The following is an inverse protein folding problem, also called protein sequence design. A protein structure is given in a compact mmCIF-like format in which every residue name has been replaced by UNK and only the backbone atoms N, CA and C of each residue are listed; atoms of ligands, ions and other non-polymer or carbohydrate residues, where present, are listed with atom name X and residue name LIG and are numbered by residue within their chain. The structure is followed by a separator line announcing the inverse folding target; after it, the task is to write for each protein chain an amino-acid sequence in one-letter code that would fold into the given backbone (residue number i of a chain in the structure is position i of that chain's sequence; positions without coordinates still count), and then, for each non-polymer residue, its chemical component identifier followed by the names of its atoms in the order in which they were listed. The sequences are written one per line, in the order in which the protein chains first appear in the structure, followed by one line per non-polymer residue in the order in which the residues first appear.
data_IF_845033850031
#
_entry.id   IF_845033850031
#
_cell.length_a   1.000
_cell.length_b   1.000
_cell.length_c   1.000
_cell.angle_alpha   90.00
_cell.angle_beta   90.00
_cell.angle_gamma   90.00
#
_symmetry.space_group_name_H-M   'P 1'
#
loop_
_entity.id
_entity.type
_entity.pdbx_description
1 polymer ?
#
# COMPACT_ATOMS: atom_id res chain seq x y z
N UNK A 1 -14.32 -31.37 10.38
CA UNK A 1 -13.68 -32.08 9.37
C UNK A 1 -13.02 -31.73 8.89
N UNK A 2 -11.16 -32.80 8.45
CA UNK A 2 -10.20 -32.02 8.23
C UNK A 2 -10.49 -31.33 6.66
N UNK A 3 -9.51 -30.13 6.55
CA UNK A 3 -8.72 -29.19 5.46
C UNK A 3 -7.82 -30.18 4.58
N UNK A 4 -8.79 -30.90 3.59
CA UNK A 4 -7.71 -31.89 2.53
C UNK A 4 -7.34 -30.88 1.15
N UNK A 5 -5.97 -30.60 0.95
CA UNK A 5 -5.36 -30.85 -0.42
C UNK A 5 -5.82 -30.61 -1.52
N UNK A 6 -6.96 -30.00 -1.68
CA UNK A 6 -7.70 -30.11 -3.31
C UNK A 6 -7.45 -28.87 -4.02
N UNK A 7 -6.50 -27.72 -3.24
CA UNK A 7 -6.55 -26.06 -4.06
C UNK A 7 -5.62 -25.50 -4.69
N UNK A 8 -4.29 -27.02 -4.79
CA UNK A 8 -3.03 -26.87 -5.32
C UNK A 8 -2.64 -27.45 -6.45
N UNK A 9 -3.10 -28.37 -7.05
CA UNK A 9 -2.86 -29.57 -8.15
C UNK A 9 -3.23 -29.30 -9.06
N UNK A 10 -3.69 -27.82 -9.69
CA UNK A 10 -4.05 -27.44 -11.07
C UNK A 10 -2.86 -26.36 -11.53
N UNK A 11 -1.36 -26.83 -11.05
CA UNK A 11 -0.73 -25.28 -11.37
C UNK A 11 0.72 -25.98 -12.33
N UNK A 12 0.78 -27.54 -11.88
CA UNK A 12 1.85 -28.53 -12.22
C UNK A 12 2.06 -28.72 -13.91
N UNK A 13 1.21 -28.20 -14.83
CA UNK A 13 1.33 -28.55 -16.66
C UNK A 13 1.52 -27.41 -17.23
N UNK A 14 2.09 -26.24 -16.89
CA UNK A 14 2.19 -25.15 -17.30
C UNK A 14 3.22 -24.46 -18.00
N UNK A 15 4.31 -25.18 -17.42
CA UNK A 15 6.03 -24.75 -16.40
C UNK A 15 6.89 -25.32 -17.83
N UNK A 16 6.42 -26.04 -18.86
CA UNK A 16 6.96 -26.78 -19.37
C UNK A 16 7.66 -25.78 -21.05
N UNK A 17 6.30 -24.88 -21.04
CA UNK A 17 6.50 -24.41 -22.43
C UNK A 17 7.02 -22.99 -22.52
N UNK A 18 7.45 -22.22 -21.72
CA UNK A 18 8.23 -21.16 -21.87
C UNK A 18 9.63 -21.04 -21.37
N UNK A 19 10.25 -22.51 -21.94
CA UNK A 19 11.71 -22.30 -21.82
C UNK A 19 12.59 -21.85 -22.85
N UNK A 20 11.66 -22.04 -24.52
CA UNK A 20 12.44 -21.95 -25.72
C UNK A 20 11.84 -20.85 -26.68
N UNK A 21 12.59 -19.65 -26.33
CA UNK A 21 13.05 -18.03 -27.39
C UNK A 21 13.16 -17.22 -25.97
N UNK A 22 14.50 -16.85 -26.30
CA UNK A 22 15.14 -15.98 -26.64
C UNK A 22 16.69 -16.18 -26.67
N UNK A 23 17.67 -15.92 -27.39
CA UNK A 23 18.83 -16.02 -27.57
C UNK A 23 19.63 -14.85 -29.22
N UNK A 24 20.49 -14.13 -28.34
CA UNK A 24 21.18 -13.56 -29.50
C UNK A 24 20.61 -11.98 -30.33
N UNK A 25 21.35 -11.24 -30.63
CA UNK A 25 22.76 -10.68 -30.26
C UNK A 25 22.45 -9.19 -30.51
N UNK A 26 22.88 -8.26 -29.35
CA UNK A 26 24.35 -7.80 -30.33
C UNK A 26 25.86 -7.26 -29.39
N UNK A 27 26.89 -6.39 -29.39
CA UNK A 27 27.56 -6.51 -28.50
C UNK A 27 28.12 -4.92 -29.04
N UNK A 28 29.06 -4.13 -28.61
CA UNK A 28 29.93 -2.55 -28.94
C UNK A 28 28.89 -1.02 -28.53
N UNK A 29 29.21 -0.60 -28.09
CA UNK A 29 31.35 0.05 -28.14
C UNK A 29 31.22 1.14 -26.99
N UNK A 30 32.23 0.76 -26.16
CA UNK A 30 32.79 1.74 -25.33
C UNK A 30 33.30 2.87 -25.88
N UNK A 31 33.40 4.26 -25.42
CA UNK A 31 34.25 5.45 -25.45
C UNK A 31 34.06 6.12 -23.96
N UNK A 32 35.13 6.54 -22.90
CA UNK A 32 35.57 6.98 -22.08
C UNK A 32 35.79 8.46 -22.73
N UNK A 33 35.33 9.39 -22.03
CA UNK A 33 36.26 10.93 -22.23
C UNK A 33 35.97 11.95 -20.52
N UNK A 34 37.08 11.39 -19.77
CA UNK A 34 37.43 12.37 -18.87
C UNK A 34 37.13 13.56 -19.59
N UNK A 35 36.54 14.55 -18.64
CA UNK A 35 37.30 16.19 -18.57
C UNK A 35 36.91 17.10 -17.24
N UNK A 36 38.40 17.39 -16.75
CA UNK A 36 37.96 18.26 -15.56
C UNK A 36 38.10 19.38 -15.42
N UNK A 37 37.55 20.38 -15.53
CA UNK A 37 38.16 22.23 -15.24
C UNK A 37 37.21 22.89 -13.94
N UNK A 38 37.46 22.81 -13.15
CA UNK A 38 37.50 23.65 -11.92
C UNK A 38 37.79 25.12 -12.32
N UNK A 39 36.24 25.90 -11.94
CA UNK A 39 36.35 26.91 -11.91
C UNK A 39 35.78 27.71 -10.90
N UNK A 40 36.44 28.18 -9.76
CA UNK A 40 35.73 29.27 -9.05
C UNK A 40 35.45 30.76 -9.20
N UNK A 41 34.33 30.82 -9.52
CA UNK A 41 33.78 32.37 -9.36
C UNK A 41 33.03 32.62 -8.22
N UNK A 42 33.49 33.60 -7.68
CA UNK A 42 32.33 34.05 -6.57
C UNK A 42 30.94 35.12 -7.34
N UNK A 43 29.91 34.92 -7.61
CA UNK A 43 29.45 35.81 -7.52
C UNK A 43 27.86 35.99 -7.39
N UNK A 44 27.46 36.94 -6.32
CA UNK A 44 26.59 37.06 -5.54
C UNK A 44 25.16 37.02 -6.46
N UNK A 45 24.07 35.94 -6.70
CA UNK A 45 22.76 35.87 -7.50
C UNK A 45 21.77 36.59 -6.63
N UNK A 46 21.37 37.37 -6.61
CA UNK A 46 19.88 37.48 -5.69
C UNK A 46 19.47 37.02 -7.01
N UNK A 47 18.80 35.57 -6.47
CA UNK A 47 17.76 34.60 -6.78
C UNK A 47 16.58 35.45 -6.73
N UNK A 48 15.84 35.63 -8.15
CA UNK A 48 14.60 36.11 -8.19
C UNK A 48 13.36 34.88 -7.32
N UNK A 49 12.56 35.15 -6.41
CA UNK A 49 12.11 34.36 -5.65
C UNK A 49 10.96 33.55 -6.87
N UNK A 50 11.01 32.73 -7.75
CA UNK A 50 10.25 31.99 -8.81
C UNK A 50 9.07 31.48 -7.60
N UNK A 51 8.25 31.62 -7.51
CA UNK A 51 6.58 31.53 -6.76
C UNK A 51 5.74 30.67 -8.48
N UNK A 52 7.17 29.10 -8.09
CA UNK A 52 6.60 27.96 -8.88
C UNK A 52 5.13 27.68 -8.88
N UNK A 53 4.10 28.58 -9.40
CA UNK A 53 2.64 27.84 -9.50
C UNK A 53 3.01 26.46 -9.18
N UNK A 54 1.91 25.68 -8.32
CA UNK A 54 2.19 24.06 -8.87
C UNK A 54 1.31 23.53 -9.65
N UNK A 55 1.98 22.87 -10.96
CA UNK A 55 1.16 21.94 -11.34
C UNK A 55 0.36 21.14 -11.30
N UNK A 56 -0.99 20.81 -11.26
CA UNK A 56 -1.96 19.85 -10.98
C UNK A 56 -1.60 18.54 -12.16
N UNK A 57 -0.75 17.48 -11.41
CA UNK A 57 -0.92 16.22 -12.12
C UNK A 57 -2.26 16.03 -12.76
N UNK A 58 -2.25 15.28 -13.94
CA UNK A 58 -2.90 14.48 -14.50
C UNK A 58 -3.56 13.32 -14.34
N UNK A 59 -4.85 13.11 -14.58
CA UNK A 59 -5.23 11.81 -14.17
C UNK A 59 -4.93 10.96 -15.92
N UNK A 60 -4.33 9.94 -15.04
CA UNK A 60 -4.18 8.69 -15.89
C UNK A 60 -5.10 7.95 -16.49
N UNK A 61 -6.01 7.12 -15.47
CA UNK A 61 -6.86 6.53 -15.72
C UNK A 61 -7.97 6.83 -13.54
N UNK A 62 -9.31 6.45 -13.94
CA UNK A 62 -10.15 6.24 -13.00
C UNK A 62 -11.13 5.11 -12.91
N UNK A 63 -10.53 4.14 -12.30
CA UNK A 63 -11.90 2.75 -12.76
C UNK A 63 -12.41 2.33 -11.08
N UNK A 64 -13.67 2.04 -10.81
CA UNK A 64 -14.13 1.41 -9.75
C UNK A 64 -13.09 -0.19 -9.58
N UNK A 65 -13.08 -0.26 -7.83
CA UNK A 65 -12.75 -1.26 -7.51
C UNK A 65 -13.10 -2.22 -7.45
N UNK A 66 -13.30 -3.78 -7.80
CA UNK A 66 -13.40 -4.52 -7.72
C UNK A 66 -13.88 -5.67 -6.81
N UNK A 67 -15.18 -5.62 -6.30
CA UNK A 67 -15.85 -6.57 -5.23
C UNK A 67 -15.04 -8.19 -5.71
N UNK A 68 -14.72 -8.78 -4.53
CA UNK A 68 -14.19 -10.15 -4.46
C UNK A 68 -14.28 -10.67 -3.09
N UNK A 69 -14.27 -12.22 -2.98
CA UNK A 69 -13.65 -12.79 -1.31
C UNK A 69 -12.30 -12.78 -1.55
N UNK A 70 -12.25 -12.79 -0.27
CA UNK A 70 -10.85 -13.37 0.19
C UNK A 70 -10.77 -13.96 1.41
N UNK A 71 -9.77 -14.59 1.50
CA UNK A 71 -9.30 -15.19 2.98
C UNK A 71 -10.47 -16.15 3.12
N UNK A 72 -10.91 -16.24 4.88
CA UNK A 72 -12.68 -17.26 5.11
C UNK A 72 -13.66 -15.90 5.04
N UNK A 73 -14.59 -16.00 3.94
CA UNK A 73 -15.63 -15.50 3.98
C UNK A 73 -15.60 -13.75 4.13
N UNK A 74 -14.51 -13.53 4.41
CA UNK A 74 -14.05 -11.72 3.96
C UNK A 74 -14.54 -11.15 2.46
N UNK A 75 -14.93 -9.83 2.44
CA UNK A 75 -15.17 -9.07 0.89
C UNK A 75 -14.15 -8.02 1.07
N UNK A 76 -13.48 -8.14 -0.14
CA UNK A 76 -12.83 -6.67 -0.27
C UNK A 76 -12.95 -6.04 -1.65
N UNK A 77 -12.87 -4.53 -1.85
CA UNK A 77 -13.02 -3.79 -3.13
C UNK A 77 -11.23 -3.89 -3.65
N UNK A 78 -10.75 -4.72 -4.56
CA UNK A 78 -9.57 -4.58 -5.04
C UNK A 78 -9.53 -3.16 -6.45
N UNK A 79 -8.24 -2.59 -5.91
CA UNK A 79 -7.91 -1.75 -7.16
C UNK A 79 -6.75 -2.10 -7.73
N UNK A 80 -5.89 -2.03 -7.29
CA UNK A 80 -4.26 -2.28 -7.06
C UNK A 80 -4.36 -3.85 -7.09
N UNK A 81 -3.29 -4.52 -7.36
CA UNK A 81 -3.22 -6.01 -7.84
C UNK A 81 -4.44 -6.57 -8.45
N UNK A 82 -5.75 -6.01 -9.33
CA UNK A 82 -5.94 -6.44 -10.39
C UNK A 82 -5.83 -6.43 -11.65
N UNK A 83 -6.37 -7.41 -12.70
CA UNK A 83 -5.89 -7.42 -13.84
C UNK A 83 -5.75 -6.10 -14.94
N UNK A 84 -6.67 -5.00 -14.66
CA UNK A 84 -6.55 -3.99 -14.84
C UNK A 84 -5.28 -3.10 -14.72
N UNK A 85 -4.53 -3.46 -13.06
CA UNK A 85 -3.37 -2.84 -12.68
C UNK A 85 -2.69 -3.75 -11.43
N UNK A 86 -1.80 -4.64 -11.94
CA UNK A 86 -1.11 -5.55 -11.66
C UNK A 86 -0.53 -5.07 -10.52
N UNK A 87 0.28 -3.95 -10.51
CA UNK A 87 0.93 -3.12 -9.33
C UNK A 87 0.83 -1.68 -10.13
N UNK A 88 1.35 -0.90 -8.93
CA UNK A 88 1.80 0.55 -9.03
C UNK A 88 2.89 0.74 -8.69
N UNK A 89 3.96 0.70 -9.10
CA UNK A 89 5.20 0.83 -8.12
C UNK A 89 5.24 1.90 -6.71
N UNK A 90 5.33 1.83 -5.45
CA UNK A 90 5.66 0.81 -4.84
C UNK A 90 4.86 0.04 -4.61
N UNK A 91 3.17 0.58 -5.23
CA UNK A 91 2.09 -0.18 -4.67
C UNK A 91 2.01 -1.50 -5.34
N UNK A 92 2.00 -2.62 -4.24
CA UNK A 92 1.31 -4.07 -4.89
C UNK A 92 -0.03 -4.14 -5.19
N UNK A 93 -0.64 -3.98 -3.99
CA UNK A 93 -2.19 -4.31 -3.69
C UNK A 93 -3.21 -3.05 -2.54
N UNK A 94 -4.42 -2.70 -3.27
CA UNK A 94 -5.29 -2.26 -2.17
C UNK A 94 -6.61 -2.67 -2.17
N UNK A 95 -6.72 -2.72 -0.75
CA UNK A 95 -8.13 -3.40 -0.92
C UNK A 95 -9.09 -2.61 0.47
N UNK A 96 -9.62 -2.21 0.02
CA UNK A 96 -11.38 -2.10 1.04
C UNK A 96 -11.71 -3.06 1.87
N UNK A 97 -11.51 -3.78 2.45
CA UNK A 97 -11.96 -4.13 3.06
C UNK A 97 -13.79 -4.02 4.04
N UNK A 98 -14.28 -5.26 3.97
CA UNK A 98 -15.74 -5.66 4.95
C UNK A 98 -15.20 -6.71 5.60
N UNK A 99 -15.02 -6.86 7.02
CA UNK A 99 -15.45 -8.48 7.29
C UNK A 99 -16.26 -7.90 8.63
N UNK A 100 -17.36 -9.49 8.29
CA UNK A 100 -17.90 -9.24 9.34
C UNK A 100 -17.85 -10.44 10.56
N UNK A 101 -18.34 -11.30 11.29
CA UNK A 101 -17.96 -12.00 12.27
C UNK A 101 -17.61 -12.79 12.67
N UNK A 102 -18.30 -13.44 11.40
CA UNK A 102 -17.96 -15.01 10.95
C UNK A 102 -16.64 -14.91 9.51
N UNK A 103 -15.78 -14.05 9.23
CA UNK A 103 -15.16 -13.72 8.68
C UNK A 103 -13.73 -13.99 8.52
N UNK A 104 -12.80 -13.73 8.03
CA UNK A 104 -11.41 -13.20 8.56
C UNK A 104 -10.10 -13.75 7.29
N UNK A 105 -8.96 -13.07 7.90
CA UNK A 105 -7.50 -13.89 7.46
C UNK A 105 -6.90 -14.49 8.14
N UNK A 106 -7.14 -16.12 8.41
CA UNK A 106 -6.91 -16.84 9.59
C UNK A 106 -5.43 -16.87 8.75
N UNK A 107 -4.62 -17.71 9.37
CA UNK A 107 -3.11 -17.77 9.67
C UNK A 107 -2.11 -18.08 7.90
N UNK A 108 -1.94 -16.73 7.62
CA UNK A 108 -0.72 -17.04 6.58
C UNK A 108 0.38 -16.00 6.58
N UNK A 109 1.13 -16.49 5.67
CA UNK A 109 2.73 -15.78 5.07
C UNK A 109 2.39 -14.54 4.55
N UNK A 110 3.80 -13.89 4.80
CA UNK A 110 4.45 -12.83 3.72
C UNK A 110 5.81 -13.39 3.79
N UNK A 111 6.51 -12.79 2.82
CA UNK A 111 7.61 -12.10 2.34
C UNK A 111 8.30 -11.23 1.77
N UNK A 112 8.50 -9.92 1.80
CA UNK A 112 9.47 -8.98 0.92
C UNK A 112 8.56 -8.14 0.91
N UNK A 113 7.46 -7.64 1.62
CA UNK A 113 6.72 -6.41 1.29
C UNK A 113 6.38 -5.97 2.65
N UNK A 114 5.65 -4.93 2.76
CA UNK A 114 5.43 -4.01 3.92
C UNK A 114 3.67 -4.06 4.42
N UNK A 115 3.16 -4.65 4.76
CA UNK A 115 1.35 -4.34 4.78
C UNK A 115 1.15 -3.16 5.83
N UNK A 116 -0.04 -2.54 5.17
CA UNK A 116 -0.23 -0.94 6.02
C UNK A 116 -1.70 -1.34 6.28
N UNK A 117 -2.04 -1.81 7.27
CA UNK A 117 -3.40 -1.70 7.63
C UNK A 117 -4.05 -0.69 8.29
N UNK A 118 -4.93 -0.02 7.58
CA UNK A 118 -5.75 1.38 8.22
C UNK A 118 -7.11 1.02 8.04
N UNK A 119 -7.93 1.48 9.97
CA UNK A 119 -8.88 1.01 10.22
C UNK A 119 -9.91 2.27 10.01
N UNK A 120 -10.51 1.99 9.45
CA UNK A 120 -11.81 2.96 9.52
C UNK A 120 -12.97 3.01 10.19
N UNK A 121 -13.45 1.64 10.58
CA UNK A 121 -14.50 1.68 11.84
C UNK A 121 -14.54 -0.05 12.44
N UNK A 122 -14.46 -0.48 13.52
CA UNK A 122 -14.87 -1.26 14.09
C UNK A 122 -13.41 -1.61 14.77
N UNK A 123 -13.15 -2.67 14.97
CA UNK A 123 -12.08 -3.41 15.14
C UNK A 123 -10.89 -4.65 14.18
N UNK A 124 -9.86 -4.78 14.11
CA UNK A 124 -9.31 -5.94 13.95
C UNK A 124 -8.30 -6.53 14.88
N UNK A 125 -8.05 -7.92 15.11
CA UNK A 125 -7.40 -8.48 15.81
C UNK A 125 -5.85 -9.09 15.41
N UNK A 126 -4.93 -8.70 15.90
CA UNK A 126 -3.82 -9.38 14.59
C UNK A 126 -3.13 -10.39 15.61
N UNK A 127 -2.13 -11.26 15.21
CA UNK A 127 -1.43 -12.35 15.87
C UNK A 127 -0.79 -12.72 15.24
N UNK A 128 0.86 -13.00 15.62
CA UNK A 128 1.92 -13.29 14.50
C UNK A 128 2.48 -14.47 15.60
N UNK A 129 3.71 -15.43 14.64
CA UNK A 129 4.44 -16.59 15.36
C UNK A 129 6.02 -15.94 15.87
N UNK A 130 6.04 -14.45 16.26
CA UNK A 130 6.88 -14.28 16.94
C UNK A 130 6.31 -13.60 18.15
N UNK A 131 5.00 -14.18 18.33
CA UNK A 131 4.37 -13.73 19.92
C UNK A 131 3.61 -12.08 20.00
N UNK A 132 3.95 -11.30 18.60
CA UNK A 132 3.43 -9.83 18.81
C UNK A 132 2.03 -10.17 18.49
N UNK A 133 0.89 -9.58 19.25
CA UNK A 133 -0.57 -9.29 19.43
C UNK A 133 -1.28 -8.40 19.99
N UNK A 134 -2.30 -8.06 19.31
CA UNK A 134 -3.02 -6.58 19.35
C UNK A 134 -4.45 -6.40 18.67
N UNK A 135 -5.05 -5.07 18.68
CA UNK A 135 -6.45 -4.44 18.03
C UNK A 135 -5.66 -3.53 17.72
N UNK A 136 -6.41 -3.42 16.38
CA UNK A 136 -5.98 -1.97 15.26
C UNK A 136 -7.33 -1.26 15.86
N UNK A 137 -7.79 -0.34 16.01
CA UNK A 137 -8.91 0.32 16.58
C UNK A 137 -9.23 1.51 15.53
N UNK A 138 -10.19 1.82 15.58
CA UNK A 138 -10.75 2.67 14.63
C UNK A 138 -9.88 4.62 14.48
N UNK A 139 -9.43 4.31 13.05
CA UNK A 139 -8.73 5.33 13.06
C UNK A 139 -6.75 5.06 13.21
N UNK A 140 -6.87 4.16 13.61
CA UNK A 140 -5.09 3.20 13.75
C UNK A 140 -4.39 2.91 12.94
N UNK A 141 -3.75 2.53 12.69
CA UNK A 141 -2.76 1.80 11.51
C UNK A 141 -1.93 1.30 12.33
N UNK A 142 -1.60 -0.02 11.47
CA UNK A 142 -0.55 -0.74 11.84
C UNK A 142 0.95 -1.30 10.32
N UNK A 143 1.90 -0.81 10.74
CA UNK A 143 2.97 -1.01 9.65
C UNK A 143 3.29 -2.40 9.62
N UNK A 144 3.36 -3.37 9.16
CA UNK A 144 4.24 -4.65 9.57
C UNK A 144 4.87 -4.53 8.25
N UNK A 145 6.22 -4.56 8.60
CA UNK A 145 7.31 -5.07 7.22
C UNK A 145 7.43 -6.89 7.66
N UNK A 146 6.96 -7.19 6.83
CA UNK A 146 7.74 -8.48 6.51
C UNK A 146 8.95 -9.49 5.95
N UNK A 147 9.35 -8.49 5.59
CA UNK A 147 10.72 -8.57 4.93
C UNK A 147 11.25 -10.25 5.34
N UNK A 148 12.13 -11.06 5.52
CA UNK A 148 12.36 -12.54 5.47
C UNK A 148 11.30 -13.20 5.64
N UNK A 149 10.03 -13.08 6.10
CA UNK A 149 9.01 -13.86 6.40
C UNK A 149 8.38 -13.63 7.36
N UNK A 150 7.27 -13.52 7.60
CA UNK A 150 5.92 -13.24 8.80
C UNK A 150 5.40 -14.12 8.60
N UNK A 151 4.70 -15.23 9.26
CA UNK A 151 3.14 -15.61 9.47
C UNK A 151 2.13 -15.12 10.81
N UNK A 152 1.12 -14.41 10.36
CA UNK A 152 0.37 -13.97 10.88
C UNK A 152 -1.06 -14.09 10.89
N UNK A 153 -2.14 -14.52 11.31
CA UNK A 153 -3.50 -13.82 11.44
C UNK A 153 -3.97 -12.50 11.63
N UNK A 154 -5.15 -11.66 10.88
CA UNK A 154 -5.49 -10.85 10.79
C UNK A 154 -7.59 -11.09 11.19
N UNK A 155 -8.06 -10.99 12.34
CA UNK A 155 -9.32 -11.31 12.61
C UNK A 155 -10.62 -10.12 12.87
N UNK A 156 -11.53 -10.54 12.23
CA UNK A 156 -12.51 -9.14 13.06
C UNK A 156 -12.08 -9.03 14.78
N UNK A 157 -12.45 -7.73 14.88
CA UNK A 157 -12.71 -7.51 16.57
C UNK A 157 -14.30 -8.01 16.42
N UNK A 158 -14.79 -8.05 17.65
CA UNK A 158 -15.84 -8.17 17.81
C UNK A 158 -16.75 -7.15 18.29
N UNK A 159 -17.32 -6.52 17.51
CA UNK A 159 -18.10 -5.29 17.60
C UNK A 159 -19.35 -5.38 19.03
N UNK A 160 -19.69 -4.56 19.80
CA UNK A 160 -20.90 -4.75 20.69
C UNK A 160 -22.49 -5.34 19.83
N UNK A 161 -22.27 -4.07 19.14
CA UNK A 161 -23.46 -3.77 17.65
C UNK A 161 -23.31 -4.76 16.85
N UNK A 162 -22.78 -5.84 16.27
CA UNK A 162 -22.56 -6.78 15.22
C UNK A 162 -22.36 -6.32 14.37
N UNK A 163 -22.05 -4.88 13.89
CA UNK A 163 -21.54 -4.26 13.04
C UNK A 163 -20.10 -5.08 11.93
N UNK A 164 -20.07 -4.66 11.29
CA UNK A 164 -18.54 -5.40 10.08
C UNK A 164 -17.30 -4.42 10.52
N UNK A 165 -16.16 -4.97 10.62
CA UNK A 165 -15.01 -3.96 10.55
C UNK A 165 -14.45 -3.51 8.96
N UNK A 166 -14.44 -2.11 9.05
CA UNK A 166 -14.12 -2.07 7.55
C UNK A 166 -12.90 -0.73 7.53
N UNK A 167 -12.09 -1.13 7.13
CA UNK A 167 -10.16 -0.77 6.54
C UNK A 167 -9.56 -0.65 5.04
N UNK A 168 -8.74 -0.57 5.27
CA UNK A 168 -7.63 -0.40 4.12
C UNK A 168 -6.58 -1.47 4.47
N UNK A 169 -6.63 -2.26 3.59
CA UNK A 169 -5.15 -3.25 3.38
C UNK A 169 -4.26 -2.67 2.31
N UNK A 170 -2.96 -1.72 2.31
CA UNK A 170 -2.06 -1.37 1.61
C UNK A 170 -0.77 -2.52 1.63
N UNK A 171 -0.63 -2.88 0.32
CA UNK A 171 0.84 -3.50 0.09
C UNK A 171 1.88 -2.83 -0.33
N UNK A 172 2.86 -2.37 -0.20
CA UNK A 172 4.28 -1.46 -0.42
C UNK A 172 5.39 -2.80 -0.58
N UNK A 173 5.83 -2.36 -1.81
CA UNK A 173 6.93 -2.86 -2.18
C UNK A 173 8.49 -2.71 -1.13
N UNK A 174 9.12 -3.83 -0.49
CA UNK A 174 10.14 -3.23 -0.17
C UNK A 174 11.17 -3.31 -1.23
N UNK A 175 12.36 -2.14 -0.73
CA UNK A 175 13.72 -2.56 -1.71
C UNK A 175 14.46 -3.60 -2.03
N UNK A 176 14.97 -4.13 -2.84
CA UNK A 176 15.46 -5.23 -3.25
C UNK A 176 16.88 -5.62 -1.50
N UNK A 177 17.61 -4.56 -1.51
CA UNK A 177 18.11 -4.81 -0.13
C UNK A 177 17.44 -5.28 1.12
N UNK A 178 16.27 -4.84 1.27
CA UNK A 178 15.38 -4.70 2.52
C UNK A 178 14.51 -6.01 2.33
N UNK A 179 14.42 -6.89 1.26
CA UNK A 179 13.63 -8.04 1.33
C UNK A 179 13.51 -9.16 2.36
N UNK A 180 15.16 -8.92 2.98
CA UNK A 180 15.22 -10.02 4.35
C UNK A 180 16.10 -9.83 4.93
N UNK A 181 15.23 -8.22 5.18
CA UNK A 181 15.38 -7.38 7.03
C UNK A 181 14.32 -8.36 7.83
N UNK A 182 15.14 -8.78 9.01
CA UNK A 182 14.03 -9.22 10.13
C UNK A 182 12.76 -8.54 10.01
N UNK A 183 11.63 -9.07 9.89
CA UNK A 183 10.00 -8.88 10.32
C UNK A 183 10.09 -7.66 11.47
N UNK A 184 9.08 -6.29 11.71
CA UNK A 184 9.21 -5.71 12.39
C UNK A 184 7.60 -5.10 12.11
N UNK A 185 7.07 -4.56 13.22
CA UNK A 185 5.63 -3.84 13.68
C UNK A 185 5.95 -2.46 13.64
N UNK A 186 5.42 -1.26 13.16
CA UNK A 186 5.11 -0.26 13.96
C UNK A 186 3.88 0.70 13.44
N UNK A 187 2.95 0.36 15.11
CA UNK A 187 1.50 0.78 15.79
C UNK A 187 1.69 2.36 15.02
N UNK A 188 0.63 3.27 14.80
CA UNK A 188 0.53 4.49 14.89
C UNK A 188 -1.08 4.32 15.18
N UNK A 189 -1.51 4.74 16.60
CA UNK A 189 -2.61 5.42 17.19
C UNK A 189 -3.26 6.43 16.41
N UNK A 190 -4.53 6.66 15.75
CA UNK A 190 -5.59 7.43 15.80
C UNK A 190 -4.99 8.89 16.18
N UNK A 191 -4.64 8.76 17.68
CA UNK A 191 -4.49 10.09 18.53
C UNK A 191 -3.65 10.75 17.98
N UNK A 192 -1.88 9.88 17.77
CA UNK A 192 -0.81 10.53 17.26
C UNK A 192 -0.76 11.20 15.80
N UNK A 193 -1.56 10.89 15.25
CA UNK A 193 -2.64 11.57 13.58
C UNK A 193 -2.50 12.66 13.58
N UNK A 194 -1.74 13.54 13.72
CA UNK A 194 -1.50 15.03 13.24
C UNK A 194 -2.81 15.19 11.96
N UNK A 195 -3.41 16.39 12.52
CA UNK A 195 -4.59 16.68 11.66
C UNK A 195 -4.25 18.52 11.12
N UNK A 196 -4.59 18.58 9.97
CA UNK A 196 -4.34 19.67 9.02
C UNK A 196 -5.86 20.33 8.59
N UNK A 197 -5.83 21.61 8.38
CA UNK A 197 -7.09 22.36 8.63
C UNK A 197 -6.83 23.19 7.20
N UNK A 198 -7.80 22.83 6.18
CA UNK A 198 -7.60 23.86 5.24
C UNK A 198 -8.65 24.60 4.41
N UNK A 199 -9.25 25.33 3.49
CA UNK A 199 -10.20 25.94 2.75
C UNK A 199 -11.17 26.56 4.23
N UNK A 200 -10.57 27.12 5.32
CA UNK A 200 -11.55 27.60 6.20
C UNK A 200 -12.30 26.65 6.82
N UNK A 201 -11.70 26.06 7.07
CA UNK A 201 -12.55 24.83 8.19
C UNK A 201 -13.49 23.81 6.87
N UNK A 202 -13.29 23.45 5.61
CA UNK A 202 -13.90 22.91 5.14
C UNK A 202 -13.49 21.71 4.35
N UNK A 203 -11.94 21.71 4.69
CA UNK A 203 -11.18 20.67 4.83
C UNK A 203 -10.72 20.35 5.66
N UNK A 204 -10.78 18.91 6.45
CA UNK A 204 -9.81 18.16 7.09
C UNK A 204 -8.86 17.11 6.38
N UNK A 205 -7.90 17.27 6.99
CA UNK A 205 -6.90 16.01 6.33
C UNK A 205 -5.83 15.71 7.23
N UNK A 206 -6.14 14.32 7.60
CA UNK A 206 -5.32 13.40 8.48
C UNK A 206 -4.13 12.79 7.97
N UNK A 207 -3.03 13.46 8.71
CA UNK A 207 -1.30 13.30 7.93
C UNK A 207 -0.79 12.16 8.61
N UNK A 208 -1.58 10.95 8.18
CA UNK A 208 -0.82 10.09 8.39
C UNK A 208 0.81 9.56 7.93
N UNK A 209 1.02 9.68 7.11
CA UNK A 209 2.62 10.21 6.58
C UNK A 209 2.40 11.19 5.53
N UNK A 210 3.64 11.66 5.72
CA UNK A 210 4.06 12.84 4.70
C UNK A 210 3.81 13.87 5.30
N UNK A 211 3.52 14.74 4.58
CA UNK A 211 3.33 16.57 4.87
C UNK A 211 1.93 16.74 3.92
N UNK A 212 1.05 17.83 4.78
CA UNK A 212 -0.15 18.53 4.79
C UNK A 212 -0.09 19.57 5.03
N UNK A 213 -0.22 20.97 3.82
CA UNK A 213 -0.74 22.00 4.35
C UNK A 213 0.00 22.81 5.36
N UNK A 214 1.27 22.34 5.23
CA UNK A 214 2.19 22.84 6.51
C UNK A 214 2.33 21.77 8.01
N UNK A 215 1.62 21.00 7.51
CA UNK A 215 1.78 19.73 9.27
C UNK A 215 2.29 18.62 8.35
N UNK A 216 3.55 18.37 9.67
CA UNK A 216 4.55 17.24 8.53
C UNK A 216 3.70 15.87 9.88
N UNK A 217 4.15 14.16 9.50
CA UNK A 217 3.59 13.77 10.22
C UNK A 217 4.26 12.91 11.25
N UNK A 218 4.32 11.93 11.95
CA UNK A 218 5.59 10.90 12.74
C UNK A 218 5.92 10.46 11.37
N UNK A 219 7.31 10.45 11.58
CA UNK A 219 8.42 10.14 10.97
C UNK A 219 8.75 8.55 11.12
N UNK A 220 9.52 7.85 10.49
CA UNK A 220 10.50 6.60 10.30
C UNK A 220 8.67 5.50 10.15
N UNK A 221 8.06 5.54 9.95
CA UNK A 221 6.54 4.45 9.64
C UNK A 221 6.90 3.36 9.26
N UNK A 222 7.70 3.63 7.96
CA UNK A 222 7.53 2.37 6.52
C UNK A 222 8.71 2.86 6.50
N UNK A 223 9.91 1.65 5.93
CA UNK A 223 11.00 1.25 5.41
C UNK A 223 11.20 2.07 3.72
N UNK A 224 9.56 1.75 3.13
CA UNK A 224 9.40 2.33 1.74
C UNK A 224 8.85 3.77 2.14
N UNK A 225 9.84 4.96 0.93
CA UNK A 225 8.93 6.11 1.31
C UNK A 225 7.22 6.35 0.88
N UNK A 226 6.72 6.22 1.69
CA UNK A 226 5.17 6.55 1.38
C UNK A 226 4.58 7.58 2.10
N UNK A 227 4.17 8.19 1.52
CA UNK A 227 2.90 9.37 1.72
C UNK A 227 0.97 8.79 1.93
N UNK A 228 0.21 9.02 3.37
CA UNK A 228 -1.11 8.57 3.12
C UNK A 228 -1.48 9.70 3.75
N UNK A 229 -2.90 10.14 2.96
CA UNK A 229 -3.41 10.97 3.81
C UNK A 229 -5.00 10.82 3.34
N UNK A 230 -5.61 10.56 4.89
CA UNK A 230 -7.00 10.47 4.78
C UNK A 230 -7.67 12.38 4.79
N UNK A 231 -8.63 12.23 3.84
CA UNK A 231 -9.23 13.50 3.10
C UNK A 231 -10.90 13.63 3.49
N UNK A 232 -11.27 14.44 4.45
CA UNK A 232 -12.31 14.50 4.27
C UNK A 232 -12.62 16.39 3.89
N UNK A 233 -13.66 16.38 2.93
CA UNK A 233 -14.05 17.91 2.42
C UNK A 233 -15.78 17.73 3.09
N UNK A 234 -16.19 19.02 3.30
CA UNK A 234 -17.52 19.24 3.52
C UNK A 234 -17.78 19.69 2.09
N UNK A 235 -19.55 20.20 2.14
CA UNK A 235 -19.49 20.85 0.60
C UNK A 235 -19.24 22.19 0.20
N UNK A 236 -18.56 22.24 -0.89
CA UNK A 236 -17.81 23.23 -1.39
C UNK A 236 -16.38 23.49 -1.04
N UNK A 237 -16.34 22.56 -0.10
CA UNK A 237 -14.93 22.37 0.64
C UNK A 237 -13.67 22.23 -0.24
N UNK A 238 -12.85 22.53 -0.80
CA UNK A 238 -11.28 22.66 -1.51
C UNK A 238 -10.17 22.47 -1.37
N UNK A 239 -9.26 21.77 -1.97
CA UNK A 239 -8.08 21.38 -1.76
C UNK A 239 -6.66 21.53 -2.86
N UNK A 240 -5.72 21.98 -2.23
CA UNK A 240 -5.00 21.57 -3.25
C UNK A 240 -3.22 20.93 -2.75
N UNK A 241 -3.24 19.53 -2.67
CA UNK A 241 -2.10 18.63 -2.07
C UNK A 241 -0.86 18.58 -3.07
N UNK A 242 0.03 19.12 -2.52
CA UNK A 242 0.95 18.93 -2.68
C UNK A 242 2.00 17.96 -2.80
N UNK A 243 2.53 16.90 -3.70
CA UNK A 243 2.92 15.87 -3.85
C UNK A 243 4.33 16.03 -3.91
N UNK A 244 5.43 14.76 -3.84
CA UNK A 244 7.31 14.63 -3.94
C UNK A 244 6.71 14.59 -5.65
N UNK A 245 8.24 15.10 -5.81
CA UNK A 245 7.98 15.47 -7.44
C UNK A 245 8.49 14.39 -7.72
N UNK A 246 8.25 13.58 -9.16
CA UNK A 246 8.51 11.86 -8.97
C UNK A 246 8.38 10.58 -8.70
N UNK A 247 7.26 10.76 -8.05
CA UNK A 247 6.67 9.70 -6.79
C UNK A 247 5.29 9.37 -7.56
N UNK A 248 4.86 7.92 -7.67
CA UNK A 248 3.63 7.99 -8.44
C UNK A 248 2.81 8.17 -6.91
N UNK A 249 1.46 8.11 -7.55
CA UNK A 249 0.12 8.50 -6.91
C UNK A 249 -0.94 8.47 -7.08
N UNK A 250 -2.13 7.96 -6.54
CA UNK A 250 -3.22 7.56 -6.83
C UNK A 250 -4.03 8.41 -5.64
N UNK A 251 -5.51 8.49 -5.65
CA UNK A 251 -6.49 8.67 -5.10
C UNK A 251 -7.78 7.43 -4.88
N UNK A 252 -7.96 7.59 -3.87
CA UNK A 252 -9.30 6.25 -3.40
C UNK A 252 -10.29 6.95 -2.50
N UNK A 253 -11.71 6.69 -3.66
CA UNK A 253 -12.81 7.46 -3.11
C UNK A 253 -13.39 6.64 -2.00
N UNK A 254 -13.01 6.79 -0.62
CA UNK A 254 -13.94 6.16 0.41
C UNK A 254 -15.35 6.05 0.81
N UNK A 255 -15.72 7.09 0.69
CA UNK A 255 -17.30 8.23 0.84
C UNK A 255 -17.75 9.16 -0.09
N UNK A 256 -19.15 8.96 -0.70
CA UNK A 256 -19.82 10.30 -0.68
C UNK A 256 -19.13 10.22 -2.63
N UNK A 257 -18.71 11.33 -3.05
CA UNK A 257 -18.25 11.82 -4.72
C UNK A 257 -17.58 12.62 -4.04
N UNK A 258 -16.02 12.71 -4.95
CA UNK A 258 -15.80 13.82 -4.96
C UNK A 258 -14.90 14.48 -6.18
N UNK A 259 -14.78 15.41 -6.69
CA UNK A 259 -13.98 16.30 -7.97
C UNK A 259 -12.63 16.56 -7.75
N UNK A 260 -11.99 15.65 -8.73
CA UNK A 260 -10.52 15.31 -8.56
C UNK A 260 -9.98 16.10 -10.11
N UNK A 261 -9.27 17.22 -10.06
CA UNK A 261 -8.48 17.44 -11.57
C UNK A 261 -9.71 17.55 -12.13
N UNK A 262 -10.86 18.30 -12.04
CA UNK A 262 -12.18 18.43 -12.46
C UNK A 262 -13.22 17.36 -12.90
N UNK A 263 -12.92 15.97 -12.37
CA UNK A 263 -13.64 15.36 -13.01
C UNK A 263 -14.36 14.12 -11.77
N UNK A 264 -15.38 14.46 -11.61
CA UNK A 264 -16.57 13.67 -10.98
C UNK A 264 -16.28 11.94 -10.37
N UNK A 265 -15.44 11.94 -9.12
CA UNK A 265 -15.23 10.44 -9.01
C UNK A 265 -15.83 9.92 -7.64
N UNK A 266 -16.94 8.95 -7.88
CA UNK A 266 -17.90 8.10 -7.41
C UNK A 266 -16.96 7.52 -6.35
N UNK A 267 -17.75 6.90 -5.05
CA UNK A 267 -17.67 6.46 -3.99
C UNK A 267 -16.51 4.76 -5.00
N UNK A 268 -15.60 4.54 -4.16
CA UNK A 268 -14.90 3.05 -4.59
C UNK A 268 -13.56 3.42 -5.76
N UNK A 269 -13.52 4.41 -6.14
CA UNK A 269 -13.14 4.29 -7.61
C UNK A 269 -11.65 4.49 -7.58
N UNK A 270 -10.34 4.05 -7.65
CA UNK A 270 -9.47 4.60 -7.94
C UNK A 270 -8.72 5.16 -8.89
N UNK A 271 -8.18 6.43 -8.70
CA UNK A 271 -7.62 7.73 -9.89
C UNK A 271 -6.64 7.59 -9.24
N UNK A 272 -5.60 6.98 -10.55
CA UNK A 272 -3.99 7.01 -10.77
C UNK A 272 -3.39 8.75 -11.74
N UNK A 273 -2.63 9.20 -11.16
CA UNK A 273 -2.07 10.54 -11.69
C UNK A 273 -0.73 9.80 -12.33
N UNK A 274 -0.96 11.12 -13.46
CA UNK A 274 0.75 10.75 -14.25
C UNK A 274 1.52 11.43 -13.26
N UNK A 275 3.10 11.44 -13.46
CA UNK A 275 4.02 11.75 -12.48
C UNK A 275 4.64 13.29 -12.47
N UNK A 276 4.01 13.58 -13.99
CA UNK A 276 4.10 15.00 -14.12
C UNK A 276 3.49 15.92 -14.00
N UNK A 277 4.38 17.08 -13.09
CA UNK A 277 3.39 17.69 -12.04
C UNK A 277 3.44 17.36 -10.25
N UNK A 278 3.45 18.57 -9.64
CA UNK A 278 3.55 18.44 -8.01
C UNK A 278 2.55 18.27 -7.27
N UNK A 279 1.05 18.32 -7.75
CA UNK A 279 -0.25 18.53 -6.83
C UNK A 279 -1.24 17.83 -7.30
N UNK A 280 -2.20 17.62 -6.28
CA UNK A 280 -3.30 16.89 -6.62
C UNK A 280 -4.72 18.19 -6.30
N UNK A 281 -5.47 18.83 -7.21
CA UNK A 281 -6.57 19.32 -6.86
C UNK A 281 -8.06 18.47 -6.87
N UNK A 282 -8.57 18.59 -5.85
CA UNK A 282 -9.81 18.03 -5.21
C UNK A 282 -10.80 19.12 -4.56
N UNK A 283 -11.87 18.78 -4.73
CA UNK A 283 -13.21 19.80 -4.27
C UNK A 283 -14.48 19.03 -3.96
N UNK A 284 -15.24 19.31 -3.11
CA UNK A 284 -16.50 18.54 -3.18
C UNK A 284 -17.50 19.87 -3.54
N UNK A 285 -18.31 19.36 -5.01
CA UNK A 285 -19.54 20.35 -5.33
C UNK A 285 -20.59 19.36 -4.78
N UNK A 286 -20.76 18.31 -3.82
CA UNK A 286 -22.32 17.60 -3.51
C UNK A 286 -22.91 18.55 -2.05
N UNK A 287 -24.25 18.17 -1.75
CA UNK A 287 -24.28 18.79 -0.66
C UNK A 287 -24.22 17.31 0.61
N UNK A 288 -23.64 16.66 0.48
CA UNK A 288 -22.81 15.71 1.79
C UNK A 288 -21.72 16.07 1.98
N UNK A 289 -20.45 15.55 2.92
CA UNK A 289 -19.35 15.31 3.02
C UNK A 289 -19.02 13.93 2.04
N UNK A 290 -17.56 14.43 1.22
CA UNK A 290 -16.93 13.68 0.83
C UNK A 290 -15.44 12.88 1.38
N UNK A 291 -15.36 11.72 1.58
CA UNK A 291 -13.85 11.50 2.21
C UNK A 291 -13.26 10.55 1.31
N UNK A 292 -11.79 10.76 1.38
CA UNK A 292 -10.78 9.64 0.09
C UNK A 292 -9.77 9.59 0.56
N UNK A 293 -8.85 9.23 0.17
CA UNK A 293 -7.18 8.68 0.46
C UNK A 293 -6.82 9.32 -0.47
N UNK A 294 -5.46 10.41 -0.46
CA UNK A 294 -4.17 10.67 -1.70
C UNK A 294 -3.03 9.28 -1.12
N UNK A 295 -2.68 8.77 -2.10
CA UNK A 295 -1.62 7.78 -0.99
C UNK A 295 -0.22 8.03 -2.18
N UNK A 296 0.65 8.19 -1.92
CA UNK A 296 1.87 8.68 -3.33
C UNK A 296 3.22 7.98 -2.26
N UNK A 297 3.88 7.36 -3.47
CA UNK A 297 4.97 6.39 -2.62
C UNK A 297 6.39 6.47 -4.09
N UNK A 298 7.66 6.43 -3.13
CA UNK A 298 8.88 6.56 -3.93
C UNK A 298 8.95 5.26 -4.86
N UNK A 299 8.51 5.35 -6.48
CA UNK A 299 8.66 4.18 -7.53
C UNK A 299 10.02 3.52 -7.23
N UNK A 300 10.16 2.39 -6.84
CA UNK A 300 11.55 1.57 -7.31
C UNK A 300 11.84 0.78 -8.23
N UNK A 301 12.87 1.51 -8.80
CA UNK A 301 13.82 0.98 -9.91
C UNK A 301 14.02 -0.71 -9.69
N UNK A 302 13.11 -1.57 -9.54
CA UNK A 302 13.14 -2.99 -9.45
C UNK A 302 12.58 -3.84 -10.68
N UNK A 303 12.73 -5.53 -10.55
CA UNK A 303 11.71 -6.36 -10.96
C UNK A 303 10.74 -6.47 -10.13
N UNK A 304 9.30 -6.60 -10.07
CA UNK A 304 8.41 -7.06 -8.91
C UNK A 304 7.86 -8.64 -9.72
N UNK A 305 8.61 -9.72 -8.41
CA UNK A 305 7.38 -11.39 -8.87
C UNK A 305 7.17 -11.43 -7.75
N UNK A 306 5.55 -11.76 -8.09
CA UNK A 306 4.62 -11.94 -7.14
C UNK A 306 3.91 -13.13 -7.38
N UNK A 307 3.89 -14.33 -6.45
CA UNK A 307 3.21 -15.48 -5.82
C UNK A 307 2.73 -15.29 -4.87
N UNK A 308 1.62 -15.08 -5.07
CA UNK A 308 0.31 -14.79 -4.05
C UNK A 308 1.42 -14.01 -2.77
N UNK A 309 1.51 -14.59 -1.71
CA UNK A 309 1.82 -13.75 -0.34
C UNK A 309 3.36 -13.31 -0.27
N UNK A 310 4.30 -14.37 -1.29
CA UNK A 310 5.51 -13.96 -1.70
C UNK A 310 5.86 -12.99 -2.76
N UNK A 311 6.31 -11.98 -2.68
CA UNK A 311 6.74 -10.43 -3.34
C UNK A 311 8.43 -10.15 -3.36
N UNK A 312 9.10 -11.01 -4.47
CA UNK A 312 10.65 -10.91 -4.70
C UNK A 312 10.81 -10.27 -6.38
N UNK A 313 12.43 -10.18 -6.08
CA UNK A 313 12.48 -9.65 -7.56
C UNK A 313 12.76 -10.69 -8.93
N UNK A 314 12.84 -12.00 -8.44
CA UNK A 314 13.05 -13.10 -9.26
C UNK A 314 12.35 -14.06 -9.33
N UNK A 315 12.05 -14.93 -10.06
CA UNK A 315 10.94 -16.03 -9.91
C UNK A 315 12.01 -17.64 -9.32
N UNK A 316 13.36 -17.76 -9.10
CA UNK A 316 13.75 -18.04 -8.02
C UNK A 316 14.03 -17.67 -6.83
N UNK A 317 13.90 -16.76 -6.89
CA UNK A 317 13.48 -15.92 -5.07
C UNK A 317 12.02 -16.16 -4.72
N UNK A 318 11.00 -16.44 -5.65
CA UNK A 318 10.24 -16.69 -5.22
C UNK A 318 9.68 -18.07 -4.62
N UNK A 319 10.46 -18.75 -5.67
CA UNK A 319 9.92 -19.97 -5.84
C UNK A 319 11.16 -20.41 -4.10
N UNK A 320 12.60 -20.10 -3.75
CA UNK A 320 12.97 -20.83 -2.59
C UNK A 320 11.90 -19.80 -1.69
N UNK A 321 11.62 -18.67 -1.73
CA UNK A 321 10.59 -18.57 -0.65
C UNK A 321 9.24 -19.41 -0.45
N UNK A 322 8.87 -20.23 -1.02
CA UNK A 322 7.52 -21.14 -1.56
C UNK A 322 8.25 -22.45 -0.74
N UNK A 323 9.59 -22.84 -0.72
CA UNK A 323 10.39 -23.81 0.24
C UNK A 323 11.24 -23.75 1.35
N UNK A 324 11.31 -22.11 1.57
CA UNK A 324 11.72 -21.77 3.29
C UNK A 324 9.99 -22.56 3.71
N UNK A 325 8.87 -21.17 3.37
CA UNK A 325 8.10 -21.92 3.90
C UNK A 325 7.50 -23.18 4.37
N UNK A 326 7.52 -23.88 3.50
CA UNK A 326 7.31 -25.46 3.16
C UNK A 326 8.10 -26.35 4.46
N UNK A 327 9.65 -26.07 4.52
CA UNK A 327 10.13 -26.42 5.18
C UNK A 327 10.81 -25.96 6.74
N UNK A 328 10.00 -24.52 6.66
CA UNK A 328 10.33 -23.33 8.13
C UNK A 328 11.46 -23.87 7.79
N UNK A 329 12.01 -22.63 7.23
CA UNK A 329 13.19 -22.14 7.47
C UNK A 329 13.46 -21.19 7.02
N UNK A 330 14.61 -20.25 7.01
CA UNK A 330 15.22 -18.76 6.39
C UNK A 330 14.39 -17.66 7.04
N UNK A 331 13.65 -17.62 7.61
CA UNK A 331 12.58 -16.48 8.61
C UNK A 331 11.12 -17.18 9.00
N UNK A 332 10.62 -18.28 8.43
CA UNK A 332 9.89 -19.43 8.38
C UNK A 332 9.78 -20.29 9.76
N UNK A 333 11.19 -20.28 10.46
CA UNK A 333 11.02 -21.38 11.62
C UNK A 333 10.42 -21.50 12.71
N UNK A 334 9.69 -20.12 12.72
CA UNK A 334 8.01 -20.74 14.15
C UNK A 334 6.95 -21.08 13.53
N UNK A 335 6.84 -20.83 11.98
CA UNK A 335 5.79 -21.64 11.70
C UNK A 335 5.42 -23.07 12.17
N UNK A 336 6.71 -23.58 12.51
CA UNK A 336 6.60 -25.04 12.14
C UNK A 336 5.31 -25.09 13.89
N UNK A 337 4.01 -25.77 13.65
CA UNK A 337 3.32 -26.21 14.89
C UNK A 337 2.91 -24.90 14.85
N UNK A 338 3.05 -23.48 14.55
CA UNK A 338 2.32 -22.78 14.83
C UNK A 338 0.99 -22.13 14.23
N UNK A 339 -0.04 -22.03 15.30
CA UNK A 339 -1.18 -22.06 15.20
C UNK A 339 -1.93 -20.80 16.38
N UNK A 340 -2.83 -19.75 15.36
CA UNK A 340 -2.60 -18.37 15.77
C UNK A 340 -4.06 -18.63 16.75
N UNK A 341 -4.34 -17.85 18.16
CA UNK A 341 -5.38 -17.97 18.89
C UNK A 341 -6.65 -18.01 18.22
N UNK A 342 -6.37 -16.55 17.57
CA UNK A 342 -7.70 -15.76 17.10
C UNK A 342 -8.32 -16.92 15.94
N UNK A 343 -6.75 -17.29 15.28
CA UNK A 343 -7.42 -18.03 13.92
C UNK A 343 -8.25 -19.36 14.49
N UNK A 344 -8.35 -19.86 15.50
CA UNK A 344 -9.07 -20.56 15.98
C UNK A 344 -10.42 -20.25 16.36
N UNK A 345 -11.20 -19.08 15.92
CA UNK A 345 -12.45 -18.91 16.58
C UNK A 345 -13.04 -18.93 15.43
N UNK A 346 -12.81 -19.29 14.02
CA UNK A 346 -13.57 -19.58 13.05
C UNK A 346 -13.60 -21.71 12.86
N UNK A 347 -12.83 -22.25 13.42
CA UNK A 347 -12.88 -23.44 13.45
C UNK A 347 -14.28 -24.10 14.68
#
# INVERSE_FOLDING_TARGET
MGWTFASFFIILISIIASIYQVKTLNLFNTNTSLNNTNNNNTAITNSPVHTNMSAPRAIRQAFLAIEKSEGMGARVRRSIGTLKLRNFSPFLMLDHFTIGKDAGFPDHPHRGQETITYLLSGGVDHEDFAGHKGTIGPGDLQFMTAGRGIMHAEMPHNNPDGSPNVGIQLWVDLPKKLKMCEPRYRDLRAEEIPIASADNGRATIKVISGKSHGIDSVKDLAYTPVWILDITLKPGGRINQILPIGWNAFAYTLEGTTTINKKRIPQFHNVEFVQEGDSVQASNESEEESRFLIIAGQPLDQQVVQYGPFVLNSAEDVNQAIIDFQSHSNGFERARGWQSEIGKRML
#
